data_IF_793254874000
#
_entry.id   IF_793254874000
#
_cell.length_a   1.000
_cell.length_b   1.000
_cell.length_c   1.000
_cell.angle_alpha   90.00
_cell.angle_beta   90.00
_cell.angle_gamma   90.00
#
_symmetry.space_group_name_H-M   'P 1'
#
loop_
_entity.id
_entity.type
_entity.pdbx_description
1 polymer ?
#
# COMPACT_ATOMS: atom_id res chain seq x y z
N UNK A 1 -18.50 1.16 2.99
CA UNK A 1 -17.44 1.99 3.68
C UNK A 1 -16.81 1.43 4.53
N UNK A 2 -15.45 0.88 3.96
CA UNK A 2 -14.25 0.26 5.15
C UNK A 2 -13.59 0.91 6.24
N UNK A 3 -14.14 0.34 7.49
CA UNK A 3 -13.36 1.50 8.55
C UNK A 3 -11.70 0.38 8.08
N UNK A 4 -11.36 1.98 7.75
CA UNK A 4 -9.48 2.14 7.78
C UNK A 4 -9.44 2.03 9.17
N UNK A 5 -8.94 0.90 9.54
CA UNK A 5 -8.19 0.54 11.05
C UNK A 5 -6.70 1.54 11.33
N UNK A 6 -6.96 2.05 12.10
CA UNK A 6 -5.95 3.45 12.22
C UNK A 6 -4.96 3.11 13.27
N UNK A 7 -5.15 2.23 13.18
CA UNK A 7 -3.95 1.03 14.41
C UNK A 7 -3.85 -0.49 13.92
N UNK A 8 -2.84 -0.98 13.22
CA UNK A 8 -2.96 -2.58 12.66
C UNK A 8 -1.42 -2.85 13.71
N UNK A 9 -2.18 -4.72 13.94
CA UNK A 9 -1.01 -5.48 14.73
C UNK A 9 -0.41 -6.07 13.96
N UNK A 10 0.91 -6.08 13.68
CA UNK A 10 1.41 -7.33 12.75
C UNK A 10 2.78 -8.18 13.66
N UNK A 11 2.55 -9.46 13.15
CA UNK A 11 3.19 -10.51 13.68
C UNK A 11 4.86 -10.66 12.74
N UNK A 12 5.66 -10.99 13.38
CA UNK A 12 6.74 -11.66 12.71
C UNK A 12 6.53 -13.21 11.88
N UNK A 13 5.73 -13.76 12.48
CA UNK A 13 4.92 -15.24 12.14
C UNK A 13 4.16 -15.37 11.31
N UNK A 14 3.61 -14.09 11.14
CA UNK A 14 2.63 -13.84 10.00
C UNK A 14 3.57 -13.28 8.69
N UNK A 15 4.71 -13.58 8.56
CA UNK A 15 5.60 -13.76 7.75
C UNK A 15 6.42 -14.62 7.09
N UNK A 16 6.28 -15.92 7.90
CA UNK A 16 6.54 -17.00 7.96
C UNK A 16 6.30 -17.80 6.60
N UNK A 17 7.20 -18.82 5.88
CA UNK A 17 6.71 -19.42 4.90
C UNK A 17 5.82 -20.43 5.16
N UNK A 18 6.24 -21.44 6.60
CA UNK A 18 5.66 -22.46 7.11
C UNK A 18 4.62 -21.65 8.36
N UNK A 19 3.55 -21.68 8.47
CA UNK A 19 2.79 -21.29 9.30
C UNK A 19 2.74 -22.34 10.68
N UNK A 20 2.99 -21.45 12.21
CA UNK A 20 2.97 -21.98 12.71
C UNK A 20 2.31 -21.49 14.17
N UNK A 21 1.50 -21.93 14.76
CA UNK A 21 0.75 -21.62 16.31
C UNK A 21 1.63 -21.05 17.23
N UNK A 22 2.56 -21.97 17.78
CA UNK A 22 3.88 -21.98 18.51
C UNK A 22 5.43 -21.13 17.82
N UNK A 23 5.62 -20.26 17.73
CA UNK A 23 6.96 -19.90 16.64
C UNK A 23 8.02 -19.55 18.27
N UNK A 24 9.21 -20.13 18.15
CA UNK A 24 10.16 -20.00 18.90
C UNK A 24 10.63 -18.50 19.16
N UNK A 25 9.90 -17.78 18.01
CA UNK A 25 10.55 -16.55 18.11
C UNK A 25 9.42 -15.65 17.70
N UNK A 26 8.92 -14.67 18.33
CA UNK A 26 7.57 -13.72 18.15
C UNK A 26 8.08 -12.04 18.15
N UNK A 27 8.02 -11.59 17.25
CA UNK A 27 8.20 -10.07 17.44
C UNK A 27 6.59 -9.51 16.62
N UNK A 28 6.29 -8.64 17.67
CA UNK A 28 4.77 -7.86 17.30
C UNK A 28 4.93 -6.15 17.18
N UNK A 29 4.81 -5.92 15.97
CA UNK A 29 5.01 -4.75 15.50
C UNK A 29 3.38 -3.95 15.34
N UNK A 30 3.29 -2.34 15.95
CA UNK A 30 2.36 -2.12 15.97
C UNK A 30 2.40 -0.76 14.85
N UNK A 31 1.42 -0.71 13.57
CA UNK A 31 1.39 -0.03 12.68
C UNK A 31 0.30 1.08 12.72
N UNK A 32 0.91 1.97 12.77
CA UNK A 32 -0.07 3.56 12.83
C UNK A 32 -0.17 3.62 11.07
N UNK A 33 -1.53 4.49 11.51
CA UNK A 33 -1.82 5.16 10.06
C UNK A 33 -1.66 6.99 9.69
N UNK A 34 -0.35 7.12 9.63
CA UNK A 34 -0.22 8.59 9.85
C UNK A 34 -0.60 9.56 8.54
N UNK A 35 -1.69 8.83 8.01
CA UNK A 35 -2.01 9.84 6.77
C UNK A 35 -2.76 11.23 7.64
N UNK A 36 -2.72 12.04 6.87
CA UNK A 36 -3.54 13.36 7.41
C UNK A 36 -4.83 12.91 7.95
N UNK A 37 -5.46 13.67 9.15
CA UNK A 37 -6.47 13.23 9.67
C UNK A 37 -6.80 11.74 10.54
N UNK A 38 -6.19 11.51 10.03
CA UNK A 38 -5.95 9.81 11.15
C UNK A 38 -4.83 9.89 12.49
N UNK A 39 -5.19 8.86 13.46
CA UNK A 39 -4.49 8.71 14.74
C UNK A 39 -4.12 10.32 15.50
N UNK A 40 -5.18 11.18 15.68
CA UNK A 40 -5.00 12.47 15.92
C UNK A 40 -4.25 12.37 17.05
N UNK A 41 -4.76 12.06 18.51
CA UNK A 41 -3.84 11.76 18.97
C UNK A 41 -2.33 11.59 19.09
N UNK A 42 -1.69 10.71 18.26
CA UNK A 42 -0.35 10.64 17.59
C UNK A 42 0.39 12.24 17.07
N UNK A 43 -0.66 12.62 16.44
CA UNK A 43 0.08 13.79 15.23
C UNK A 43 -0.49 15.26 16.61
N UNK A 44 -1.18 15.17 17.50
CA UNK A 44 -1.25 16.45 18.38
C UNK A 44 0.04 16.41 19.05
N UNK A 45 0.42 15.39 19.25
CA UNK A 45 1.93 15.11 20.14
C UNK A 45 2.94 15.13 18.97
N UNK A 46 3.04 15.03 18.00
CA UNK A 46 4.61 15.60 16.97
C UNK A 46 3.99 16.25 15.91
N UNK A 47 4.20 17.84 16.36
CA UNK A 47 3.64 18.69 15.29
C UNK A 47 4.87 18.61 14.35
N UNK A 48 5.86 18.35 14.15
CA UNK A 48 6.49 18.10 13.06
C UNK A 48 5.66 16.95 11.63
N UNK A 49 5.60 15.84 12.54
CA UNK A 49 5.03 14.74 11.76
C UNK A 49 3.25 15.46 10.98
N UNK A 50 2.95 15.86 12.05
CA UNK A 50 1.30 16.44 11.51
C UNK A 50 1.32 17.47 10.25
N UNK A 51 2.76 18.51 10.47
CA UNK A 51 2.86 19.66 9.12
C UNK A 51 3.37 18.22 8.27
N UNK A 52 4.42 17.33 8.48
CA UNK A 52 4.81 16.62 7.10
C UNK A 52 3.52 15.86 6.18
N UNK A 53 2.79 15.19 6.94
CA UNK A 53 1.64 14.59 6.30
C UNK A 53 0.70 15.44 5.69
N UNK A 54 0.30 16.72 6.21
CA UNK A 54 -0.39 18.20 5.58
C UNK A 54 0.53 18.58 4.69
N UNK A 55 1.84 18.44 4.00
CA UNK A 55 2.65 18.87 3.13
C UNK A 55 2.30 17.60 2.09
N UNK A 56 2.25 15.95 2.30
CA UNK A 56 2.14 14.89 1.85
C UNK A 56 1.01 15.20 0.99
N UNK A 57 -0.40 15.12 2.01
CA UNK A 57 -1.57 15.50 1.55
C UNK A 57 -1.77 16.52 0.39
N UNK A 58 -1.25 17.46 0.80
CA UNK A 58 -1.17 18.66 -0.41
C UNK A 58 -0.85 18.12 -1.93
N UNK A 59 0.50 17.66 -1.77
CA UNK A 59 1.14 17.09 -2.94
C UNK A 59 0.19 15.86 -3.59
N UNK A 60 -0.27 15.41 -2.52
CA UNK A 60 -1.56 14.69 -3.35
C UNK A 60 -2.46 14.30 -3.97
N UNK A 61 -3.17 15.65 -3.19
CA UNK A 61 -4.35 16.78 -4.09
C UNK A 61 -3.63 17.39 -5.29
N UNK A 62 -2.95 18.83 -5.73
CA UNK A 62 -2.45 18.82 -6.33
C UNK A 62 -2.19 18.27 -7.40
N UNK A 63 -1.71 16.65 -7.30
CA UNK A 63 -1.03 15.63 -8.35
C UNK A 63 -2.71 14.65 -8.81
N UNK A 64 -3.46 15.23 -8.15
CA UNK A 64 -5.12 14.17 -8.26
C UNK A 64 -5.81 15.37 -9.52
N UNK A 65 -5.46 16.33 -9.39
CA UNK A 65 -6.37 17.34 -10.03
C UNK A 65 -6.13 17.64 -11.41
N UNK A 66 -5.12 17.04 -12.16
CA UNK A 66 -4.49 17.11 -13.14
C UNK A 66 -4.18 16.13 -14.27
N UNK A 67 -4.72 16.58 -15.43
CA UNK A 67 -4.31 15.20 -16.56
C UNK A 67 -3.00 15.48 -17.31
N UNK A 68 -2.29 16.02 -16.89
CA UNK A 68 -0.95 16.50 -16.99
C UNK A 68 -0.10 15.84 -15.61
N UNK A 69 0.89 15.17 -16.44
CA UNK A 69 1.67 14.13 -15.22
C UNK A 69 2.80 15.24 -14.76
N UNK A 70 2.55 16.14 -14.67
CA UNK A 70 4.19 16.85 -13.91
C UNK A 70 4.17 17.04 -12.40
N UNK A 71 4.87 16.02 -12.10
CA UNK A 71 4.59 15.84 -10.21
C UNK A 71 5.95 16.97 -9.73
N UNK A 72 6.60 17.54 -10.24
CA UNK A 72 7.90 18.27 -10.03
C UNK A 72 7.38 19.67 -9.41
N UNK A 73 6.10 19.81 -10.83
CA UNK A 73 5.20 21.30 -10.16
C UNK A 73 4.38 21.15 -9.18
N UNK A 74 3.78 20.15 -9.33
CA UNK A 74 2.88 19.70 -8.25
C UNK A 74 3.16 20.02 -6.80
N UNK A 75 4.51 19.30 -6.31
CA UNK A 75 5.08 19.64 -5.34
C UNK A 75 5.91 20.73 -4.76
N UNK A 76 6.39 21.45 -6.15
CA UNK A 76 6.85 22.65 -5.59
C UNK A 76 5.48 23.59 -5.64
N UNK A 77 4.26 23.45 -5.78
CA UNK A 77 3.17 24.55 -5.56
C UNK A 77 2.49 23.80 -3.95
N UNK A 78 2.78 22.71 -3.66
CA UNK A 78 2.65 22.15 -2.63
C UNK A 78 3.54 22.89 -1.17
N UNK A 79 4.98 23.02 -1.41
CA UNK A 79 5.72 23.74 -0.95
C UNK A 79 5.69 24.73 -0.90
N UNK A 80 5.15 25.67 -2.07
CA UNK A 80 4.56 27.30 -1.91
C UNK A 80 3.68 27.43 -1.09
N UNK A 81 2.40 26.68 -1.14
CA UNK A 81 1.28 26.47 -0.23
C UNK A 81 1.37 26.68 1.15
N UNK A 82 2.61 25.12 1.85
CA UNK A 82 3.01 24.67 2.85
C UNK A 82 3.70 26.39 3.61
N UNK A 83 4.49 26.36 2.73
CA UNK A 83 5.16 28.01 3.12
C UNK A 83 4.58 29.16 3.37
N UNK A 84 3.40 29.55 2.88
CA UNK A 84 2.56 30.84 3.07
C UNK A 84 1.82 30.70 4.26
N UNK A 85 1.53 29.15 4.84
CA UNK A 85 0.75 28.81 5.99
C UNK A 85 1.36 28.36 6.82
N UNK A 86 3.07 28.54 6.98
CA UNK A 86 3.41 28.19 7.81
C UNK A 86 3.95 26.59 8.66
N UNK A 87 3.84 25.69 7.27
CA UNK A 87 3.77 24.73 7.86
C UNK A 87 4.89 23.94 7.13
N UNK A 88 5.87 23.52 8.05
CA UNK A 88 7.59 23.51 7.89
C UNK A 88 7.71 24.27 7.28
N UNK A 89 7.50 25.99 7.27
CA UNK A 89 8.05 26.85 6.70
C UNK A 89 10.34 27.04 6.65
N UNK A 90 10.57 26.75 7.93
CA UNK A 90 12.38 27.29 7.42
C UNK A 90 12.71 26.09 6.88
N UNK A 91 11.89 24.74 7.20
CA UNK A 91 12.77 23.41 6.71
C UNK A 91 12.09 23.13 5.04
N UNK A 92 11.55 23.98 4.37
CA UNK A 92 11.16 23.77 3.14
C UNK A 92 11.73 25.23 2.71
N UNK A 93 11.74 26.20 2.99
CA UNK A 93 12.36 27.08 2.50
C UNK A 93 14.26 26.63 2.55
N UNK A 94 14.82 26.27 3.48
CA UNK A 94 15.78 25.48 3.23
C UNK A 94 16.09 24.85 2.64
N UNK A 95 15.58 23.56 2.46
CA UNK A 95 15.87 22.32 1.73
C UNK A 95 15.26 22.26 0.37
N UNK A 96 14.33 23.35 0.00
CA UNK A 96 13.28 22.84 -1.18
C UNK A 96 13.50 21.86 -2.21
N UNK A 97 14.77 22.27 -2.79
CA UNK A 97 15.75 21.32 -3.95
C UNK A 97 15.80 19.78 -3.42
N UNK A 98 15.78 19.81 -2.63
CA UNK A 98 16.32 18.11 -1.70
C UNK A 98 14.81 17.25 -1.68
N UNK A 99 14.11 18.43 -1.08
CA UNK A 99 12.58 17.84 -1.01
C UNK A 99 11.67 17.67 -1.83
N UNK A 100 11.93 18.12 -2.81
CA UNK A 100 11.23 17.53 -4.29
C UNK A 100 11.93 16.65 -5.16
N UNK A 101 12.98 16.59 -5.23
CA UNK A 101 13.59 15.31 -5.67
C UNK A 101 13.34 13.89 -4.81
N UNK A 102 13.60 13.94 -3.36
CA UNK A 102 13.33 12.91 -2.57
C UNK A 102 11.63 12.46 -2.65
N UNK A 103 10.65 13.67 -3.09
CA UNK A 103 9.50 13.37 -2.99
C UNK A 103 8.77 12.72 -4.09
N UNK A 104 9.75 13.10 -5.25
CA UNK A 104 9.01 13.02 -6.88
C UNK A 104 9.48 11.27 -6.70
N UNK A 105 10.95 10.79 -6.82
CA UNK A 105 11.37 9.66 -6.51
C UNK A 105 10.39 8.81 -5.37
N UNK A 106 10.09 8.85 -4.01
CA UNK A 106 8.98 8.14 -3.23
C UNK A 106 7.67 7.68 -4.04
N UNK A 107 6.99 9.02 -4.60
CA UNK A 107 6.02 9.00 -5.37
C UNK A 107 5.86 7.77 -6.82
N UNK A 108 7.30 7.95 -7.08
CA UNK A 108 7.54 6.89 -8.37
C UNK A 108 7.31 6.01 -7.98
N UNK A 109 8.11 5.45 -6.86
CA UNK A 109 8.31 4.19 -6.82
C UNK A 109 6.95 3.52 -5.77
N UNK A 110 6.02 4.21 -5.18
CA UNK A 110 4.83 4.19 -4.56
C UNK A 110 3.78 3.62 -5.84
N UNK A 111 4.10 4.60 -6.98
CA UNK A 111 2.94 4.31 -7.94
C UNK A 111 3.76 3.14 -8.74
N UNK A 112 5.02 2.73 -9.02
CA UNK A 112 5.58 1.57 -9.46
C UNK A 112 4.92 0.54 -8.46
N UNK A 113 4.92 0.56 -7.46
CA UNK A 113 4.75 -0.58 -6.52
C UNK A 113 2.64 -0.91 -6.80
N UNK A 114 2.37 0.26 -6.59
CA UNK A 114 0.38 0.30 -6.81
C UNK A 114 0.27 -0.84 -8.08
N UNK A 115 1.01 -0.02 -9.33
CA UNK A 115 1.03 -1.22 -10.36
C UNK A 115 1.28 -2.54 -10.38
N UNK A 116 2.17 -3.15 -10.07
CA UNK A 116 2.96 -4.10 -9.81
C UNK A 116 1.56 -4.64 -9.16
N UNK A 117 1.28 -4.24 -7.62
CA UNK A 117 0.76 -5.23 -6.87
C UNK A 117 -0.97 -5.33 -7.62
N UNK A 118 -1.34 -4.12 -8.62
CA UNK A 118 -2.29 -4.62 -9.36
C UNK A 118 -2.64 -5.60 -10.31
N UNK A 119 -1.23 -5.63 -11.07
CA UNK A 119 -1.13 -6.63 -12.01
C UNK A 119 -0.82 -7.68 -11.69
N UNK A 120 -0.19 -7.84 -10.52
CA UNK A 120 -0.04 -9.53 -10.01
C UNK A 120 -1.48 -9.52 -9.43
N UNK A 121 -2.20 -8.83 -8.87
CA UNK A 121 -3.81 -9.17 -8.70
C UNK A 121 -4.36 -9.37 -9.76
N UNK A 122 -4.18 -8.87 -11.18
CA UNK A 122 -5.28 -9.21 -11.98
C UNK A 122 -4.28 -10.88 -12.73
N UNK A 123 -3.10 -11.04 -12.87
CA UNK A 123 -2.64 -12.23 -13.07
C UNK A 123 -2.89 -13.60 -11.82
N UNK A 124 -3.33 -13.35 -10.75
CA UNK A 124 -3.68 -14.09 -9.88
C UNK A 124 -5.08 -14.52 -10.14
N UNK A 125 -6.06 -13.54 -10.58
CA UNK A 125 -7.14 -13.66 -10.99
C UNK A 125 -7.72 -14.25 -12.32
N UNK A 126 -6.61 -14.12 -13.15
CA UNK A 126 -6.84 -14.97 -14.18
C UNK A 126 -6.10 -16.92 -14.60
N UNK A 127 -5.09 -16.68 -13.19
CA UNK A 127 -4.75 -17.79 -12.96
C UNK A 127 -5.86 -18.85 -12.55
N UNK A 128 -6.34 -18.67 -11.48
CA UNK A 128 -7.97 -18.98 -10.44
C UNK A 128 -8.65 -19.21 -11.54
N UNK A 129 -9.43 -18.41 -12.44
CA UNK A 129 -10.13 -18.47 -13.57
C UNK A 129 -9.65 -19.58 -14.32
N UNK A 130 -9.08 -20.06 -14.78
CA UNK A 130 -8.39 -20.90 -15.66
C UNK A 130 -8.32 -22.04 -15.08
N UNK A 131 -7.90 -22.26 -13.82
CA UNK A 131 -7.82 -23.76 -13.05
C UNK A 131 -9.28 -23.64 -12.74
N UNK A 132 -10.32 -22.69 -12.37
CA UNK A 132 -11.85 -23.45 -12.01
C UNK A 132 -12.26 -23.86 -13.27
N UNK A 133 -12.15 -23.36 -14.48
CA UNK A 133 -12.79 -24.06 -15.75
C UNK A 133 -12.10 -25.59 -15.92
N UNK A 134 -10.73 -25.48 -15.59
CA UNK A 134 -10.03 -26.73 -16.06
C UNK A 134 -11.08 -27.72 -15.28
N UNK A 135 -10.94 -27.60 -14.28
CA UNK A 135 -11.60 -28.33 -13.09
C UNK A 135 -13.57 -28.60 -13.65
N UNK A 136 -13.85 -27.36 -14.02
CA UNK A 136 -15.38 -27.52 -14.58
C UNK A 136 -15.29 -28.46 -15.60
N UNK A 137 -14.61 -28.50 -16.63
CA UNK A 137 -14.07 -29.07 -18.09
C UNK A 137 -13.94 -30.46 -17.83
N UNK A 138 -12.81 -30.88 -16.49
CA UNK A 138 -12.85 -32.16 -15.98
C UNK A 138 -14.08 -32.64 -15.26
N UNK A 139 -15.55 -32.21 -14.84
CA UNK A 139 -16.55 -32.43 -14.03
C UNK A 139 -15.75 -32.31 -12.28
N UNK A 140 -15.00 -31.91 -11.98
CA UNK A 140 -14.25 -31.89 -10.65
C UNK A 140 -15.44 -30.46 -10.28
N UNK A 141 -16.15 -30.48 -9.99
CA UNK A 141 -17.44 -29.34 -9.43
C UNK A 141 -16.73 -29.24 -7.49
N UNK A 142 -16.52 -30.18 -7.27
CA UNK A 142 -16.03 -29.94 -5.58
C UNK A 142 -14.86 -29.81 -5.71
N UNK A 143 -14.05 -29.94 -6.13
CA UNK A 143 -12.61 -29.23 -5.95
C UNK A 143 -12.37 -28.17 -6.65
N UNK A 144 -13.37 -27.43 -7.74
CA UNK A 144 -13.61 -25.99 -8.49
C UNK A 144 -14.15 -25.35 -6.86
N UNK A 145 -14.83 -25.94 -6.17
CA UNK A 145 -15.90 -25.27 -4.93
C UNK A 145 -14.84 -24.53 -3.65
N UNK A 146 -14.06 -26.07 -3.68
CA UNK A 146 -12.75 -26.19 -2.43
C UNK A 146 -11.81 -25.27 -2.77
N UNK A 147 -11.40 -24.90 -3.93
CA UNK A 147 -10.15 -23.96 -4.66
C UNK A 147 -10.52 -22.70 -4.36
N UNK A 148 -11.64 -22.38 -3.91
CA UNK A 148 -12.37 -21.00 -3.48
C UNK A 148 -12.24 -20.91 -2.33
N UNK A 149 -12.30 -22.02 -1.01
CA UNK A 149 -12.37 -21.68 -0.01
C UNK A 149 -10.71 -21.77 0.31
N UNK A 150 -9.98 -22.11 -0.27
CA UNK A 150 -8.89 -23.41 0.77
C UNK A 150 -7.46 -22.78 -0.16
N UNK A 151 -6.95 -21.20 0.19
CA UNK A 151 -5.96 -21.05 -0.63
C UNK A 151 -4.70 -22.16 -0.75
N UNK A 152 -4.46 -22.62 0.18
CA UNK A 152 -3.05 -23.85 0.25
C UNK A 152 -3.61 -25.05 -1.03
N UNK A 153 -4.59 -25.14 -1.14
CA UNK A 153 -5.44 -26.06 -1.65
C UNK A 153 -5.23 -25.72 -3.44
N UNK A 154 -5.44 -24.27 -3.31
CA UNK A 154 -5.32 -23.56 -4.65
C UNK A 154 -4.25 -23.64 -5.48
N UNK A 155 -3.24 -23.37 -4.51
CA UNK A 155 -1.40 -22.84 -5.38
C UNK A 155 -1.81 -24.47 -5.34
N UNK A 156 -1.23 -25.31 -4.62
CA UNK A 156 -1.11 -26.91 -4.97
C UNK A 156 -1.58 -27.14 -6.05
N UNK A 157 -3.03 -26.82 -6.43
CA UNK A 157 -3.65 -27.41 -7.79
C UNK A 157 -3.33 -26.52 -8.93
N UNK A 158 -2.71 -25.42 -8.61
CA UNK A 158 -1.88 -24.33 -10.19
C UNK A 158 -1.03 -24.86 -10.45
N UNK A 159 -0.13 -25.41 -9.38
CA UNK A 159 1.04 -26.17 -10.04
C UNK A 159 0.96 -27.30 -10.68
N UNK A 160 0.22 -28.19 -9.92
CA UNK A 160 -0.34 -29.73 -10.77
C UNK A 160 -0.82 -29.30 -12.03
N UNK A 161 -1.46 -28.46 -12.34
CA UNK A 161 -2.21 -28.08 -13.45
C UNK A 161 -1.14 -27.46 -14.36
N UNK A 162 -0.28 -26.50 -13.61
CA UNK A 162 1.04 -25.81 -14.48
C UNK A 162 0.40 -24.77 -15.17
N UNK A 163 -0.31 -24.02 -13.68
CA UNK A 163 -1.02 -22.81 -14.04
C UNK A 163 0.00 -21.42 -13.84
N UNK A 164 0.87 -21.92 -12.95
CA UNK A 164 1.96 -20.83 -12.28
C UNK A 164 3.15 -21.99 -11.74
#
# INVERSE_FOLDING_TARGET
MGSEMCIRDRYLSDSFEQKTDDPELELKCKVYNINYGKNRAIMEKCRWLDEYMMFVDKVREYHRSKDEDDLEADINKAIDYCIENDVLKEFLLERRGEVTKVMALDYTFDKQLEMERADAWKEGRVAMSKLINKLLDDGNIEEARRVTEDAEYCERLMKEYGII
#
